data_IF_206793826130
#
_entry.id   IF_206793826130
#
_cell.length_a   1.000
_cell.length_b   1.000
_cell.length_c   1.000
_cell.angle_alpha   90.00
_cell.angle_beta   90.00
_cell.angle_gamma   90.00
#
_symmetry.space_group_name_H-M   'P 1'
#
loop_
_entity.id
_entity.type
_entity.pdbx_description
1 polymer ?
#
# COMPACT_ATOMS: atom_id res chain seq x y z
N UNK A 1 -3.90 22.78 -3.23
CA UNK A 1 -3.52 21.64 -2.41
C UNK A 1 -1.66 21.35 -2.49
N UNK A 2 -0.95 21.34 -2.04
CA UNK A 2 0.33 20.61 -1.54
C UNK A 2 0.50 19.81 -1.92
N UNK A 3 1.00 18.98 -3.52
CA UNK A 3 1.09 17.60 -3.55
C UNK A 3 2.15 17.11 -3.33
N UNK A 4 3.26 16.49 -2.97
CA UNK A 4 4.17 15.48 -3.32
C UNK A 4 4.24 14.69 -4.71
N UNK A 5 4.42 15.08 -5.30
CA UNK A 5 4.05 14.65 -6.70
C UNK A 5 5.05 12.91 -6.67
N UNK A 6 6.32 12.95 -5.94
CA UNK A 6 6.69 11.35 -6.08
C UNK A 6 6.46 10.81 -5.17
N UNK A 7 6.02 10.82 -4.13
CA UNK A 7 5.42 10.15 -3.04
C UNK A 7 3.98 9.83 -3.68
N UNK A 8 3.31 10.40 -4.02
CA UNK A 8 1.98 10.32 -5.00
C UNK A 8 1.94 9.31 -6.01
N UNK A 9 2.89 9.13 -7.03
CA UNK A 9 3.21 8.30 -7.87
C UNK A 9 3.81 7.11 -7.42
N UNK A 10 4.69 7.04 -6.36
CA UNK A 10 5.07 5.53 -5.61
C UNK A 10 3.99 5.12 -5.24
N UNK A 11 2.88 5.78 -4.34
CA UNK A 11 2.24 5.03 -3.62
C UNK A 11 0.78 4.60 -4.79
N UNK A 12 0.61 5.17 -6.14
CA UNK A 12 -0.09 4.74 -6.80
C UNK A 12 0.58 3.72 -7.77
N UNK A 13 1.44 3.62 -8.06
CA UNK A 13 2.46 2.06 -8.37
C UNK A 13 2.09 1.14 -7.53
N UNK A 14 2.49 1.05 -5.69
CA UNK A 14 2.35 0.46 -5.55
C UNK A 14 0.89 -0.18 -5.39
N UNK A 15 0.14 0.37 -5.22
CA UNK A 15 -1.55 -0.02 -5.51
C UNK A 15 -1.53 -0.84 -6.75
N UNK A 16 -1.28 -0.20 -7.71
CA UNK A 16 -1.58 -0.88 -9.03
C UNK A 16 -0.70 -2.65 -8.86
N UNK A 17 0.51 -2.69 -8.64
CA UNK A 17 1.20 -3.64 -7.94
C UNK A 17 0.37 -4.78 -7.21
N UNK A 18 0.14 -4.01 -6.55
CA UNK A 18 -0.63 -4.43 -5.31
C UNK A 18 -1.75 -5.56 -5.28
N UNK A 19 -3.09 -4.55 -6.42
CA UNK A 19 -4.24 -5.27 -7.08
C UNK A 19 -3.62 -6.27 -8.03
N UNK A 20 -3.19 -6.16 -8.71
CA UNK A 20 -2.34 -7.21 -9.81
C UNK A 20 -2.02 -8.12 -9.46
N UNK A 21 -1.22 -8.10 -8.38
CA UNK A 21 -0.71 -9.56 -7.96
C UNK A 21 -1.93 -10.51 -7.06
N UNK A 22 -2.58 -9.37 -6.43
CA UNK A 22 -4.06 -9.98 -5.66
C UNK A 22 -5.43 -10.81 -6.53
N UNK A 23 -5.55 -9.65 -8.03
CA UNK A 23 -5.76 -10.77 -9.37
C UNK A 23 -5.39 -11.87 -9.50
N UNK A 24 -3.84 -11.78 -9.57
CA UNK A 24 -3.53 -13.18 -10.00
C UNK A 24 -3.29 -14.55 -9.37
N UNK A 25 -3.22 -14.20 -8.22
CA UNK A 25 -3.42 -14.96 -6.63
C UNK A 25 -5.09 -15.91 -6.75
N UNK A 26 -5.85 -14.39 -6.35
CA UNK A 26 -7.39 -15.02 -6.28
C UNK A 26 -7.46 -15.91 -7.77
N UNK A 27 -6.65 -16.22 -9.30
CA UNK A 27 -7.21 -16.92 -10.36
C UNK A 27 -6.38 -18.34 -9.75
N UNK A 28 -5.23 -18.33 -8.69
CA UNK A 28 -4.40 -19.28 -8.83
C UNK A 28 -4.79 -20.22 -6.94
N UNK A 29 -6.16 -19.50 -6.48
CA UNK A 29 -6.63 -19.81 -5.90
C UNK A 29 -6.76 -21.62 -5.48
N UNK A 30 -6.51 -22.61 -4.82
CA UNK A 30 -6.91 -24.02 -5.18
C UNK A 30 -8.18 -24.50 -4.86
N UNK A 31 -8.95 -24.62 -5.41
CA UNK A 31 -10.10 -25.32 -4.96
C UNK A 31 -10.40 -27.05 -4.50
N UNK A 32 -10.40 -27.07 -3.74
CA UNK A 32 -10.73 -28.75 -2.92
C UNK A 32 -11.83 -29.81 -3.50
N UNK A 33 -11.78 -30.56 -3.85
CA UNK A 33 -12.38 -31.97 -4.78
C UNK A 33 -13.02 -32.88 -3.65
N UNK A 34 -13.70 -33.16 -4.25
CA UNK A 34 -14.31 -34.74 -3.13
C UNK A 34 -12.98 -36.19 -3.69
N UNK A 35 -12.95 -37.17 -2.60
CA UNK A 35 -12.51 -38.23 -2.80
C UNK A 35 -10.80 -37.55 -2.48
N UNK A 36 -10.49 -36.82 -2.13
CA UNK A 36 -8.65 -36.69 -1.80
C UNK A 36 -8.23 -37.38 -1.07
N UNK A 37 -7.28 -38.22 -0.39
CA UNK A 37 -6.81 -38.76 0.14
C UNK A 37 -6.36 -37.92 1.64
N UNK A 38 -5.77 -38.52 2.47
CA UNK A 38 -5.30 -37.59 3.65
C UNK A 38 -4.01 -37.30 3.20
N UNK A 39 -2.99 -37.80 2.32
CA UNK A 39 -1.98 -37.01 1.89
C UNK A 39 -2.28 -36.13 0.85
N UNK A 40 -3.22 -36.30 0.24
CA UNK A 40 -3.52 -34.73 -0.93
C UNK A 40 -4.13 -33.63 0.45
N UNK A 41 -5.11 -34.01 1.30
CA UNK A 41 -5.52 -33.25 1.86
C UNK A 41 -4.49 -32.37 2.56
N UNK A 42 -3.22 -32.86 3.38
CA UNK A 42 -2.75 -32.29 3.76
C UNK A 42 -1.79 -31.36 2.74
N UNK A 43 -1.55 -31.48 1.25
CA UNK A 43 -1.22 -30.79 0.29
C UNK A 43 -1.77 -29.62 -0.25
N UNK A 44 -3.14 -29.88 -0.26
CA UNK A 44 -3.98 -29.08 -0.02
C UNK A 44 -3.97 -27.67 0.50
N UNK A 45 -4.17 -28.62 2.10
CA UNK A 45 -4.36 -27.28 2.68
C UNK A 45 -2.96 -26.70 3.08
N UNK A 46 -1.53 -26.89 2.45
CA UNK A 46 -0.64 -26.20 2.53
C UNK A 46 -0.49 -25.11 1.28
N UNK A 47 -1.08 -25.46 0.44
CA UNK A 47 -1.14 -24.67 -0.77
C UNK A 47 -2.21 -23.70 -0.45
N UNK A 48 -3.21 -23.98 -0.01
CA UNK A 48 -4.58 -22.95 0.64
C UNK A 48 -4.10 -21.96 1.56
N UNK A 49 -2.72 -22.00 2.83
CA UNK A 49 -2.20 -21.95 3.60
C UNK A 49 -1.07 -20.53 3.02
N UNK A 50 -0.32 -21.05 1.66
CA UNK A 50 0.78 -20.42 1.52
C UNK A 50 -0.42 -19.52 0.33
N UNK A 51 -1.63 -19.53 -0.31
CA UNK A 51 -1.95 -18.61 -1.18
C UNK A 51 -2.58 -17.70 -0.12
N UNK A 52 -3.09 -17.92 0.83
CA UNK A 52 -3.93 -16.59 1.79
C UNK A 52 -2.79 -15.59 2.14
N UNK A 53 -1.74 -16.73 2.96
CA UNK A 53 -0.66 -16.00 3.44
C UNK A 53 -0.24 -14.98 1.79
N UNK A 54 0.07 -14.83 0.85
CA UNK A 54 0.55 -13.98 -0.09
C UNK A 54 -0.60 -13.10 -0.65
N UNK A 55 -1.67 -13.88 -0.20
CA UNK A 55 -3.11 -12.71 -0.48
C UNK A 55 -2.96 -11.76 0.49
N UNK A 56 -2.26 -12.34 1.77
CA UNK A 56 -2.34 -11.21 2.75
C UNK A 56 -1.91 -9.66 2.69
N UNK A 57 -0.43 -10.81 1.80
CA UNK A 57 0.74 -9.07 1.68
C UNK A 57 0.37 -8.54 1.00
N UNK A 58 -0.62 -9.17 -0.57
CA UNK A 58 -0.67 -7.84 -1.37
C UNK A 58 -1.99 -7.08 -0.69
N UNK A 59 -2.66 -7.37 0.33
CA UNK A 59 -3.48 -6.47 0.85
C UNK A 59 -2.72 -5.26 1.47
N UNK A 60 -1.32 -5.91 2.36
CA UNK A 60 -0.46 -5.23 3.35
C UNK A 60 0.17 -3.90 1.92
N UNK A 61 0.40 -4.78 1.14
CA UNK A 61 1.33 -3.74 0.14
C UNK A 61 -0.22 -2.57 -0.80
N UNK A 62 -1.30 -2.74 -1.16
CA UNK A 62 -2.10 -2.12 -1.61
C UNK A 62 -2.24 -0.81 -0.12
N UNK A 63 -2.53 -1.45 1.02
CA UNK A 63 -2.96 -0.45 2.33
C UNK A 63 -1.62 0.48 2.41
N UNK A 64 0.13 -0.27 2.54
CA UNK A 64 1.06 0.96 2.49
C UNK A 64 0.91 2.19 1.25
N UNK A 65 0.49 1.39 0.03
CA UNK A 65 -0.12 2.27 -1.37
C UNK A 65 -0.59 3.24 -0.80
N UNK A 66 -1.71 2.49 -0.37
CA UNK A 66 -2.79 3.78 -0.07
C UNK A 66 -2.54 4.72 0.73
N UNK A 67 -1.75 4.64 2.01
CA UNK A 67 -0.82 5.22 2.97
C UNK A 67 -0.11 5.90 2.50
N UNK A 68 1.01 6.10 1.88
CA UNK A 68 1.50 6.65 0.66
C UNK A 68 1.00 7.85 -0.23
N UNK A 69 -0.40 7.27 -0.80
CA UNK A 69 -1.16 8.57 -1.46
C UNK A 69 -1.83 9.38 -0.58
N UNK A 70 -2.52 9.65 0.43
CA UNK A 70 -2.72 10.10 1.77
C UNK A 70 -1.84 10.67 2.34
N UNK A 71 -0.48 10.21 2.64
CA UNK A 71 0.30 11.39 3.17
C UNK A 71 1.44 12.15 1.87
N UNK A 72 0.70 11.76 0.64
CA UNK A 72 1.60 12.77 -0.60
C UNK A 72 0.42 14.10 -0.81
N UNK A 73 -1.00 13.72 -0.23
CA UNK A 73 -1.60 15.76 0.11
C UNK A 73 -1.46 15.87 0.99
N UNK A 74 -0.51 15.76 2.12
CA UNK A 74 -0.69 16.41 3.46
C UNK A 74 1.14 16.66 3.23
N UNK A 75 2.03 16.17 2.63
CA UNK A 75 3.48 16.56 3.16
C UNK A 75 3.67 18.32 2.27
N UNK A 76 3.65 18.35 3.54
CA UNK A 76 4.21 20.06 3.51
C UNK A 76 5.14 20.22 3.06
N UNK A 77 5.51 20.09 1.75
CA UNK A 77 6.84 20.13 1.12
C UNK A 77 7.54 21.64 1.69
N UNK A 78 8.40 21.44 2.67
CA UNK A 78 9.56 22.27 2.83
C UNK A 78 10.52 22.88 2.29
N UNK A 79 9.64 24.05 1.17
CA UNK A 79 10.30 24.81 0.09
C UNK A 79 11.01 25.63 0.92
N UNK A 80 12.29 26.06 0.70
CA UNK A 80 12.86 26.67 1.34
C UNK A 80 12.62 28.36 1.19
N UNK A 81 11.20 28.65 1.72
CA UNK A 81 10.65 29.86 1.41
C UNK A 81 9.44 30.06 2.65
N UNK A 82 9.55 29.22 3.29
CA UNK A 82 8.18 29.26 4.45
C UNK A 82 8.25 30.63 5.16
N UNK A 83 7.01 31.37 4.91
CA UNK A 83 6.96 32.95 5.26
C UNK A 83 7.83 33.35 6.06
N UNK A 84 9.00 34.49 5.61
CA UNK A 84 9.50 35.20 6.22
C UNK A 84 8.85 35.82 7.35
N UNK A 85 9.02 35.10 8.90
CA UNK A 85 9.10 36.12 10.13
C UNK A 85 9.00 37.57 9.74
N UNK A 86 8.14 38.30 9.18
CA UNK A 86 7.86 39.87 9.67
C UNK A 86 8.00 39.80 10.93
N UNK A 87 9.16 40.05 11.78
CA UNK A 87 9.06 40.19 12.92
C UNK A 87 8.88 42.19 12.99
N UNK A 88 7.68 42.28 12.91
CA UNK A 88 7.28 43.81 13.52
C UNK A 88 8.01 44.56 14.35
N UNK A 89 9.10 44.96 14.69
CA UNK A 89 9.63 45.93 15.30
C UNK A 89 8.72 46.42 16.47
N UNK A 90 8.83 46.35 17.14
CA UNK A 90 8.15 47.38 18.27
C UNK A 90 8.12 48.50 17.97
N UNK A 91 7.54 49.32 17.83
CA UNK A 91 7.05 51.37 17.61
C UNK A 91 7.53 51.31 19.11
N UNK A 92 8.82 51.75 19.00
CA UNK A 92 9.60 53.00 20.40
C UNK A 92 8.87 54.07 19.88
N UNK A 93 7.80 55.15 20.47
CA UNK A 93 7.29 56.21 21.21
C UNK A 93 6.29 56.19 22.03
#
# INVERSE_FOLDING_TARGET
MLVDKKILAGGIAMIAVGIAFSAMLTDMTPIGREGMTDEEIAEFLLEERENEDFTTLAGILVGIGFLLVLISFGARRKRKGGAKKTEKKPATK
#
